data_IF_830502385626
#
_entry.id   IF_830502385626
#
_cell.length_a   1.000
_cell.length_b   1.000
_cell.length_c   1.000
_cell.angle_alpha   90.00
_cell.angle_beta   90.00
_cell.angle_gamma   90.00
#
_symmetry.space_group_name_H-M   'P 1'
#
loop_
_entity.id
_entity.type
_entity.pdbx_description
1 polymer ?
#
# COMPACT_ATOMS: atom_id res chain seq x y z
N UNK A 1 14.05 23.52 6.66
CA UNK A 1 13.38 22.76 6.99
C UNK A 1 14.63 21.55 7.51
N UNK A 2 14.08 20.37 8.60
CA UNK A 2 14.62 19.28 8.36
C UNK A 2 14.16 18.08 8.23
N UNK A 3 15.24 16.81 7.77
CA UNK A 3 14.65 15.55 6.87
C UNK A 3 14.67 14.85 8.49
N UNK A 4 12.96 14.54 8.70
CA UNK A 4 12.76 13.71 9.49
C UNK A 4 13.10 12.09 9.35
N UNK A 5 12.45 11.64 8.05
CA UNK A 5 12.34 10.70 7.45
C UNK A 5 13.33 10.35 6.01
N UNK A 6 13.77 9.02 5.83
CA UNK A 6 14.64 8.59 4.07
C UNK A 6 14.02 7.49 4.51
N UNK A 7 13.32 7.46 2.75
CA UNK A 7 13.22 5.91 2.66
C UNK A 7 13.85 5.61 1.37
N UNK A 8 14.47 4.05 1.74
CA UNK A 8 15.51 3.50 0.80
C UNK A 8 14.83 2.45 0.02
N UNK A 9 15.74 2.53 -1.15
CA UNK A 9 15.59 1.33 -2.29
C UNK A 9 15.74 -0.24 -2.10
N UNK A 10 15.60 -0.61 -2.74
CA UNK A 10 16.09 -2.25 -2.53
C UNK A 10 17.67 -2.72 -2.65
N UNK A 11 18.13 -1.63 -2.96
CA UNK A 11 19.69 -1.26 -2.93
C UNK A 11 20.23 -0.69 -1.65
N UNK A 12 19.49 -0.04 -0.34
CA UNK A 12 19.70 0.64 0.17
C UNK A 12 20.36 2.12 0.18
N UNK A 13 19.82 2.66 -1.08
CA UNK A 13 19.85 4.16 -1.62
C UNK A 13 18.84 4.68 -0.87
N UNK A 14 19.36 6.32 -0.05
CA UNK A 14 18.55 7.13 0.06
C UNK A 14 17.71 7.52 -1.14
N UNK A 15 15.98 7.69 -1.49
CA UNK A 15 15.77 7.84 -2.60
C UNK A 15 14.43 9.04 -2.64
N UNK A 16 14.10 8.57 -1.34
CA UNK A 16 13.02 9.77 -0.84
C UNK A 16 12.76 9.90 0.74
N UNK A 17 12.85 11.95 1.00
CA UNK A 17 12.82 12.71 1.90
C UNK A 17 12.40 13.10 2.51
N UNK A 18 11.34 13.06 3.68
CA UNK A 18 10.62 13.78 4.01
C UNK A 18 10.67 14.85 4.95
N UNK A 19 10.53 16.31 5.08
CA UNK A 19 10.71 17.00 5.99
C UNK A 19 9.69 16.84 7.02
N UNK A 20 10.43 17.63 8.38
CA UNK A 20 9.74 18.52 9.49
C UNK A 20 8.28 18.81 9.47
N UNK A 21 8.04 19.55 8.15
CA UNK A 21 6.65 19.74 7.63
C UNK A 21 5.49 18.49 7.01
N UNK A 22 6.33 17.72 7.28
CA UNK A 22 4.96 16.55 6.58
C UNK A 22 5.38 16.75 4.89
N UNK A 23 6.38 17.27 4.38
CA UNK A 23 6.49 17.70 2.78
C UNK A 23 7.54 15.91 2.04
N UNK A 24 7.00 15.70 0.99
CA UNK A 24 8.09 14.45 0.51
C UNK A 24 8.85 14.74 -0.51
N UNK A 25 9.79 14.40 -1.08
CA UNK A 25 10.92 14.91 -1.82
C UNK A 25 11.38 13.63 -2.60
N UNK A 26 11.67 13.53 -3.63
CA UNK A 26 12.86 13.05 -4.64
C UNK A 26 14.17 13.26 -4.20
N UNK A 27 15.01 12.28 -4.36
CA UNK A 27 16.19 13.12 -4.12
C UNK A 27 16.96 14.19 -4.85
N UNK A 28 16.33 14.52 -6.47
CA UNK A 28 16.71 15.57 -7.31
C UNK A 28 15.62 16.77 -6.93
N UNK A 29 15.04 17.03 -6.18
CA UNK A 29 14.18 17.61 -5.33
C UNK A 29 14.82 18.50 -4.44
N UNK A 30 15.23 17.42 -3.37
CA UNK A 30 16.33 17.69 -1.79
C UNK A 30 17.59 18.14 -2.52
N UNK A 31 17.97 17.68 -3.52
CA UNK A 31 19.44 18.03 -4.24
C UNK A 31 19.06 19.78 -4.14
N UNK A 32 18.28 20.04 -4.90
CA UNK A 32 17.47 21.72 -5.25
C UNK A 32 17.59 22.42 -3.88
N UNK A 33 16.60 22.04 -2.94
CA UNK A 33 16.40 22.77 -1.97
C UNK A 33 17.49 22.97 -0.84
N UNK A 34 18.79 21.72 -1.12
CA UNK A 34 19.91 22.23 -0.29
C UNK A 34 20.75 22.97 -1.23
N UNK A 35 20.67 23.25 -2.30
CA UNK A 35 21.66 24.54 -3.27
C UNK A 35 20.66 25.74 -2.51
N UNK A 36 19.35 25.87 -2.58
CA UNK A 36 18.86 27.06 -1.87
C UNK A 36 18.71 27.11 -0.43
N UNK A 37 19.26 26.34 -0.18
CA UNK A 37 19.40 26.40 1.70
C UNK A 37 18.31 26.41 2.37
N UNK A 38 17.47 25.77 1.88
CA UNK A 38 16.31 25.63 2.69
C UNK A 38 16.10 24.17 3.39
N UNK A 39 16.85 23.05 3.08
CA UNK A 39 17.12 22.32 3.96
C UNK A 39 18.79 22.47 4.92
N UNK A 40 18.40 21.80 5.95
CA UNK A 40 19.54 22.58 7.35
C UNK A 40 19.97 20.69 7.50
N UNK A 41 20.82 20.70 8.04
CA UNK A 41 21.76 19.86 8.64
C UNK A 41 22.12 18.70 7.50
N UNK A 42 22.34 18.74 6.44
CA UNK A 42 22.43 18.00 5.27
C UNK A 42 23.33 18.77 4.10
N UNK A 43 23.81 17.61 3.25
CA UNK A 43 25.07 18.25 2.35
C UNK A 43 25.25 17.09 1.25
N UNK A 44 25.53 17.69 0.28
CA UNK A 44 25.51 16.89 -1.14
C UNK A 44 26.76 16.64 -1.47
N UNK A 45 26.82 15.08 -1.88
CA UNK A 45 28.42 14.33 -2.14
C UNK A 45 28.15 14.20 -3.27
N UNK A 46 28.95 14.23 -4.32
CA UNK A 46 28.93 13.70 -5.53
C UNK A 46 30.45 12.19 -5.71
N UNK A 47 29.32 11.68 -5.89
CA UNK A 47 30.29 10.28 -6.08
C UNK A 47 30.41 9.39 -7.85
N UNK A 48 31.05 8.65 -8.03
CA UNK A 48 31.04 8.35 -8.95
C UNK A 48 29.69 8.27 -10.14
N UNK A 49 28.82 7.40 -9.10
CA UNK A 49 27.95 7.13 -9.82
C UNK A 49 26.16 8.20 -9.40
N UNK A 50 27.09 9.36 -9.42
CA UNK A 50 25.62 10.53 -9.40
C UNK A 50 25.96 11.58 -7.59
N UNK A 51 25.09 12.21 -7.71
CA UNK A 51 24.84 12.67 -6.18
C UNK A 51 24.01 12.37 -5.24
N UNK A 52 24.45 12.23 -4.08
CA UNK A 52 23.69 11.80 -2.93
C UNK A 52 24.08 12.51 -1.89
N UNK A 53 23.18 12.09 -0.29
CA UNK A 53 22.78 13.49 -0.01
C UNK A 53 23.50 12.70 1.63
N UNK A 54 24.35 13.32 2.23
CA UNK A 54 24.75 13.04 3.80
C UNK A 54 24.88 14.11 4.92
N UNK A 55 24.14 13.38 6.20
CA UNK A 55 24.18 14.62 7.03
C UNK A 55 26.00 15.09 7.61
N UNK A 56 25.19 16.59 8.18
CA UNK A 56 26.57 17.53 8.39
C UNK A 56 26.98 16.63 9.54
N UNK A 57 28.48 16.36 9.36
CA UNK A 57 29.52 15.69 10.64
C UNK A 57 28.78 16.69 11.71
N UNK A 58 28.97 15.82 12.97
CA UNK A 58 28.84 16.15 14.29
C UNK A 58 27.45 16.64 14.62
N UNK A 59 26.80 16.38 13.55
CA UNK A 59 25.07 16.66 13.79
C UNK A 59 24.36 15.47 15.29
N UNK A 60 23.53 15.95 15.71
CA UNK A 60 23.03 15.08 16.90
C UNK A 60 22.69 13.54 16.15
N UNK A 61 22.51 12.68 16.91
CA UNK A 61 22.65 10.96 16.80
C UNK A 61 21.05 10.94 16.07
N UNK A 62 20.21 11.59 16.31
CA UNK A 62 18.74 11.86 15.76
C UNK A 62 18.64 12.11 14.50
N UNK A 63 19.59 13.08 14.13
CA UNK A 63 19.40 14.36 12.80
C UNK A 63 20.31 13.14 12.11
N UNK A 64 21.11 12.23 12.07
CA UNK A 64 21.66 11.82 10.93
C UNK A 64 20.48 10.89 10.34
N UNK A 65 20.79 10.66 9.16
CA UNK A 65 19.97 10.67 8.35
C UNK A 65 19.96 9.02 7.82
N UNK A 66 21.53 8.02 8.07
CA UNK A 66 21.45 6.89 8.41
C UNK A 66 20.63 5.78 10.00
N UNK A 67 20.32 7.49 10.70
CA UNK A 67 19.33 6.96 11.97
C UNK A 67 17.59 7.12 11.69
N UNK A 68 17.41 7.68 11.01
CA UNK A 68 16.35 8.46 10.12
C UNK A 68 15.80 7.72 8.50
N UNK A 69 16.87 6.54 8.45
CA UNK A 69 16.48 5.53 7.20
C UNK A 69 15.98 4.62 7.54
N UNK A 70 14.84 4.12 6.61
CA UNK A 70 13.90 3.22 6.51
C UNK A 70 13.96 2.50 5.11
N UNK A 71 14.05 1.13 4.88
CA UNK A 71 13.90 0.55 3.69
C UNK A 71 12.56 0.65 3.27
N UNK A 72 11.93 0.95 1.83
CA UNK A 72 10.65 0.73 1.28
C UNK A 72 9.86 -0.74 1.58
N UNK A 73 10.81 -1.51 1.74
CA UNK A 73 10.44 -2.91 2.92
C UNK A 73 9.65 -2.76 3.90
N UNK A 74 10.36 -1.71 4.92
CA UNK A 74 9.58 -1.85 6.17
C UNK A 74 8.21 -0.95 6.03
N UNK A 75 8.40 -0.10 5.18
CA UNK A 75 7.16 0.91 4.92
C UNK A 75 5.42 -0.13 4.65
N UNK A 76 6.24 -1.25 3.60
CA UNK A 76 5.54 -1.49 2.69
C UNK A 76 4.63 -3.06 3.97
N UNK A 77 5.68 -3.51 4.69
CA UNK A 77 5.92 -4.50 5.97
C UNK A 77 4.89 -4.12 7.31
N UNK A 78 5.21 -2.65 6.97
CA UNK A 78 4.40 -1.69 8.56
C UNK A 78 2.87 -1.40 8.04
N UNK A 79 2.42 -0.80 6.99
CA UNK A 79 1.20 -0.72 6.26
C UNK A 79 0.41 -1.71 6.24
N UNK A 80 0.97 -3.26 6.10
CA UNK A 80 0.21 -4.55 5.29
C UNK A 80 0.28 -5.48 7.05
N UNK A 81 0.57 -5.14 8.33
CA UNK A 81 0.02 -5.43 8.95
C UNK A 81 0.92 -7.01 9.09
N UNK A 82 1.93 -7.25 8.37
CA UNK A 82 2.48 -8.73 8.95
C UNK A 82 3.22 -8.91 10.09
N UNK A 83 3.39 -10.28 10.65
CA UNK A 83 3.29 -10.82 11.98
C UNK A 83 4.96 -10.16 12.20
N UNK A 84 5.59 -9.91 11.21
CA UNK A 84 7.11 -8.82 11.01
C UNK A 84 6.93 -7.44 11.01
N UNK A 85 5.54 -6.74 11.06
CA UNK A 85 5.14 -5.59 11.18
C UNK A 85 6.16 -4.86 12.22
N UNK A 86 7.27 -4.28 12.68
CA UNK A 86 7.82 -4.00 13.72
C UNK A 86 7.39 -2.07 13.52
N UNK A 87 7.23 -1.18 14.07
CA UNK A 87 6.98 0.18 14.16
C UNK A 87 8.86 0.43 14.05
N UNK A 88 9.19 1.12 13.20
CA UNK A 88 10.97 1.45 13.34
C UNK A 88 10.66 2.74 14.18
N UNK A 89 11.90 3.18 14.66
CA UNK A 89 12.03 4.43 15.34
C UNK A 89 11.45 5.76 13.93
N UNK A 90 12.30 5.57 13.19
CA UNK A 90 12.14 6.66 11.96
C UNK A 90 10.53 6.45 11.93
N UNK A 91 9.76 5.41 11.58
CA UNK A 91 8.15 5.50 10.85
C UNK A 91 7.72 5.77 12.64
N UNK A 92 8.01 5.51 13.53
CA UNK A 92 7.40 6.02 14.81
C UNK A 92 6.90 8.03 15.10
N UNK A 93 8.40 8.36 14.69
CA UNK A 93 8.68 9.59 14.72
C UNK A 93 8.18 10.41 13.31
N UNK A 94 8.08 9.30 12.15
CA UNK A 94 7.00 10.13 11.11
C UNK A 94 5.64 10.44 11.16
N UNK A 95 5.08 9.37 11.93
CA UNK A 95 3.89 9.23 12.42
C UNK A 95 3.04 9.99 13.52
N UNK A 96 4.52 10.25 14.24
CA UNK A 96 3.82 11.27 15.08
C UNK A 96 4.07 12.73 14.67
N UNK A 97 4.34 13.35 13.44
CA UNK A 97 4.46 14.09 12.69
C UNK A 97 3.29 14.42 11.92
N UNK A 98 3.29 13.36 11.32
CA UNK A 98 1.41 12.89 10.61
C UNK A 98 0.58 13.12 11.28
N UNK A 99 0.48 13.07 12.46
CA UNK A 99 -0.47 13.15 13.54
C UNK A 99 -0.72 14.57 13.75
N UNK A 100 0.31 15.11 14.70
CA UNK A 100 -0.04 16.60 14.52
C UNK A 100 -0.02 17.41 13.34
N UNK A 101 -0.06 16.94 12.40
CA UNK A 101 -0.87 17.96 11.18
C UNK A 101 -2.21 17.74 10.71
N UNK A 102 -2.50 16.49 11.47
CA UNK A 102 -4.34 16.34 11.12
C UNK A 102 -4.91 17.49 12.02
N UNK A 103 -6.03 18.20 11.35
CA UNK A 103 -6.61 19.43 11.83
C UNK A 103 -7.54 18.44 13.02
N UNK A 104 -7.89 18.94 14.00
CA UNK A 104 -9.05 19.04 15.12
C UNK A 104 -10.06 18.76 15.22
N UNK A 105 -10.88 17.85 15.24
CA UNK A 105 -12.45 18.40 15.48
C UNK A 105 -12.72 17.95 13.92
N UNK A 106 -11.97 17.42 13.03
CA UNK A 106 -12.21 16.56 11.65
C UNK A 106 -12.81 15.03 11.95
N UNK A 107 -13.67 14.47 11.22
CA UNK A 107 -14.10 13.45 11.41
C UNK A 107 -12.72 11.76 10.65
N UNK A 108 -12.08 11.21 11.50
CA UNK A 108 -11.38 10.12 11.20
C UNK A 108 -11.81 8.63 10.96
N UNK A 109 -10.49 8.10 10.37
CA UNK A 109 -11.11 6.58 9.97
C UNK A 109 -9.99 5.92 11.40
N UNK A 110 -9.88 4.73 11.21
CA UNK A 110 -8.91 4.60 12.50
C UNK A 110 -8.96 3.16 12.32
N UNK A 111 -7.83 2.43 10.79
CA UNK A 111 -7.71 0.83 10.55
C UNK A 111 -6.82 0.46 11.67
N UNK A 112 -7.46 -1.10 11.93
CA UNK A 112 -7.09 -1.96 12.81
C UNK A 112 -5.34 -1.74 13.06
N UNK A 113 -4.78 -1.36 14.42
CA UNK A 113 -3.01 -1.70 14.35
C UNK A 113 -2.39 -0.57 13.95
N UNK A 114 -3.33 0.61 12.86
CA UNK A 114 -2.69 1.98 12.05
C UNK A 114 -3.06 3.43 12.93
N UNK A 115 -2.60 4.48 12.37
CA UNK A 115 -3.05 5.51 13.00
C UNK A 115 -4.12 6.11 11.76
N UNK A 116 -4.99 7.18 12.78
CA UNK A 116 -5.99 7.98 11.88
C UNK A 116 -5.90 8.40 11.18
N UNK A 117 -6.58 8.99 10.07
CA UNK A 117 -6.56 9.17 8.74
C UNK A 117 -7.78 10.03 8.45
N UNK A 118 -8.30 11.06 7.96
CA UNK A 118 -9.14 12.15 7.67
C UNK A 118 -10.20 11.50 6.75
N UNK A 119 -11.31 10.97 6.80
CA UNK A 119 -12.46 10.30 6.29
C UNK A 119 -12.21 11.15 4.92
N UNK A 120 -12.26 12.69 4.66
CA UNK A 120 -12.60 13.69 3.36
C UNK A 120 -11.35 12.58 2.85
N UNK A 121 -9.92 12.65 3.22
CA UNK A 121 -9.02 12.34 2.17
C UNK A 121 -9.38 10.95 2.09
N UNK A 122 -9.45 10.00 2.25
CA UNK A 122 -10.24 8.97 1.73
C UNK A 122 -10.91 8.66 1.25
N UNK A 123 -12.14 9.51 1.29
CA UNK A 123 -13.32 9.53 0.29
C UNK A 123 -12.69 9.97 -0.81
N UNK A 124 -11.99 11.20 -1.08
CA UNK A 124 -11.44 11.72 -2.37
C UNK A 124 -10.97 10.76 -3.34
N UNK A 125 -10.41 9.85 -2.50
CA UNK A 125 -9.36 9.20 -3.32
C UNK A 125 -10.19 7.78 -4.02
N UNK A 126 -11.44 7.43 -2.80
CA UNK A 126 -12.16 6.39 -3.00
C UNK A 126 -13.21 6.33 -4.28
N UNK A 127 -13.64 7.86 -4.36
CA UNK A 127 -14.20 8.30 -5.38
C UNK A 127 -14.04 8.15 -6.34
N UNK A 128 -12.63 8.42 -6.76
CA UNK A 128 -11.53 8.00 -8.12
C UNK A 128 -12.05 7.09 -8.55
N UNK A 129 -12.95 5.92 -8.02
CA UNK A 129 -12.43 4.58 -8.14
C UNK A 129 -13.85 3.98 -8.42
N UNK A 130 -15.13 4.54 -7.97
CA UNK A 130 -16.35 3.86 -7.97
C UNK A 130 -16.85 3.17 -9.31
N UNK A 131 -16.37 4.11 -10.39
CA UNK A 131 -17.18 3.43 -11.60
C UNK A 131 -15.84 2.20 -11.99
N UNK A 132 -14.70 1.56 -11.37
CA UNK A 132 -14.00 0.59 -11.51
C UNK A 132 -14.15 -0.25 -10.72
N UNK A 133 -14.72 0.19 -9.64
CA UNK A 133 -15.07 -0.87 -8.52
C UNK A 133 -16.65 -1.52 -8.80
N UNK A 134 -17.32 -0.80 -9.07
CA UNK A 134 -18.95 -1.10 -9.95
C UNK A 134 -18.61 -2.14 -10.83
N UNK A 135 -17.73 -2.02 -11.55
CA UNK A 135 -17.86 -2.72 -13.14
C UNK A 135 -16.88 -4.20 -12.66
N UNK A 136 -15.62 -3.94 -11.70
CA UNK A 136 -15.02 -4.88 -11.45
C UNK A 136 -15.96 -5.99 -10.56
N UNK A 137 -16.80 -5.57 -9.40
CA UNK A 137 -18.13 -5.81 -8.83
C UNK A 137 -18.55 -7.14 -10.05
N UNK A 138 -19.31 -6.06 -10.75
CA UNK A 138 -19.93 -7.42 -11.82
C UNK A 138 -19.05 -8.29 -12.64
N UNK A 139 -18.17 -7.86 -13.25
CA UNK A 139 -17.72 -8.47 -14.11
C UNK A 139 -17.00 -9.82 -12.83
N UNK A 140 -16.43 -10.17 -11.95
CA UNK A 140 -16.34 -11.35 -10.99
C UNK A 140 -17.30 -11.86 -10.20
N UNK A 141 -18.80 -11.42 -10.19
CA UNK A 141 -19.78 -11.31 -9.66
C UNK A 141 -19.81 -11.37 -8.13
N UNK A 142 -18.83 -10.73 -7.44
CA UNK A 142 -18.60 -10.07 -6.02
C UNK A 142 -19.30 -9.11 -5.57
N UNK A 143 -19.73 -9.32 -3.89
CA UNK A 143 -20.33 -7.65 -3.37
C UNK A 143 -19.63 -6.31 -3.63
N UNK A 144 -20.05 -5.84 -4.11
CA UNK A 144 -19.38 -4.52 -4.91
C UNK A 144 -18.83 -3.36 -3.28
N UNK A 145 -19.94 -3.92 -2.24
CA UNK A 145 -19.86 -2.74 -0.84
C UNK A 145 -18.81 -3.31 -0.23
N UNK A 146 -18.54 -4.76 -0.37
CA UNK A 146 -17.45 -5.71 0.15
C UNK A 146 -16.01 -5.45 -0.27
N UNK A 147 -15.75 -5.05 -1.81
CA UNK A 147 -14.83 -4.87 -2.58
C UNK A 147 -14.44 -3.01 -2.11
N UNK A 148 -15.59 -2.25 -1.90
CA UNK A 148 -15.65 -1.36 -1.87
C UNK A 148 -15.01 -0.84 -0.39
N UNK A 149 -15.32 -1.37 0.88
CA UNK A 149 -14.97 -1.44 2.21
C UNK A 149 -13.72 -1.65 2.45
N UNK A 150 -12.96 -2.83 1.37
CA UNK A 150 -11.60 -3.55 1.54
C UNK A 150 -10.83 -2.42 0.77
N UNK A 151 -11.13 -1.40 -0.34
CA UNK A 151 -10.82 -0.45 -0.54
C UNK A 151 -10.32 0.61 0.11
N UNK A 152 -11.38 0.81 0.83
CA UNK A 152 -11.44 1.97 2.16
C UNK A 152 -10.60 1.67 2.92
N UNK A 153 -10.28 0.21 3.74
CA UNK A 153 -9.36 -0.52 4.88
C UNK A 153 -7.40 -0.24 4.33
N UNK A 154 -7.70 -0.46 2.73
CA UNK A 154 -6.28 -0.32 2.06
C UNK A 154 -5.84 1.38 1.31
N UNK A 155 -6.59 1.72 1.44
CA UNK A 155 -6.56 3.14 1.23
C UNK A 155 -6.26 3.85 2.26
N UNK A 156 -6.77 3.86 3.82
CA UNK A 156 -7.03 4.35 4.62
C UNK A 156 -5.42 3.77 5.31
N UNK A 157 -4.76 2.49 5.13
CA UNK A 157 -3.34 1.93 5.58
C UNK A 157 -2.19 2.59 4.91
N UNK A 158 -2.98 2.81 3.29
CA UNK A 158 -1.44 3.15 3.08
C UNK A 158 -1.49 4.67 2.64
N UNK A 159 -2.43 5.68 3.55
CA UNK A 159 -2.75 6.87 3.37
C UNK A 159 -1.17 7.95 3.91
N UNK A 160 -0.92 7.56 5.12
CA UNK A 160 0.32 7.75 5.47
C UNK A 160 1.63 8.12 4.57
N UNK A 161 1.66 6.90 3.72
CA UNK A 161 3.07 6.60 3.33
C UNK A 161 2.63 6.36 1.63
N UNK A 162 1.67 7.12 1.46
CA UNK A 162 1.27 6.95 -0.36
C UNK A 162 2.39 8.18 -1.24
N UNK A 163 2.60 8.59 -0.53
CA UNK A 163 3.54 9.93 -1.79
C UNK A 163 5.20 9.34 -1.60
N UNK A 164 5.52 8.61 -0.43
CA UNK A 164 6.44 8.19 -0.26
C UNK A 164 7.02 6.66 -1.05
N UNK A 165 6.07 5.88 -1.34
CA UNK A 165 5.83 4.99 -2.08
C UNK A 165 5.16 5.31 -3.64
N UNK A 166 5.30 5.80 -3.91
CA UNK A 166 4.82 6.34 -5.21
C UNK A 166 5.75 6.98 -6.01
N UNK A 167 6.94 7.52 -4.90
CA UNK A 167 8.21 8.18 -5.38
C UNK A 167 9.46 6.48 -5.26
N UNK A 168 9.35 5.83 -4.63
CA UNK A 168 9.99 4.90 -3.99
C UNK A 168 9.68 3.81 -5.82
N UNK A 169 8.36 3.62 -5.91
CA UNK A 169 7.62 3.13 -7.20
C UNK A 169 8.58 1.59 -7.80
N UNK A 170 9.39 1.48 -8.76
CA UNK A 170 9.28 0.26 -8.98
C UNK A 170 11.13 -0.01 -8.08
N UNK A 171 11.19 0.91 -7.51
CA UNK A 171 12.77 0.55 -6.66
C UNK A 171 13.02 -0.51 -5.60
N UNK A 172 11.56 -0.76 -5.15
CA UNK A 172 11.18 -1.74 -3.91
C UNK A 172 10.93 -2.90 -4.42
N UNK A 173 11.16 -2.86 -5.74
CA UNK A 173 10.20 -4.70 -6.27
C UNK A 173 11.64 -5.85 -6.37
N UNK A 174 12.51 -5.81 -4.96
CA UNK A 174 13.19 -6.49 -5.21
C UNK A 174 12.21 -8.17 -4.56
N UNK A 175 11.37 -8.24 -3.96
CA UNK A 175 10.42 -9.40 -3.19
C UNK A 175 9.01 -8.91 -3.53
N UNK A 176 8.18 -9.69 -3.16
CA UNK A 176 6.93 -10.13 -3.47
C UNK A 176 6.13 -8.95 -2.74
N UNK A 177 5.84 -7.44 -3.19
CA UNK A 177 5.24 -6.79 -2.45
C UNK A 177 3.81 -6.50 -3.24
N UNK A 178 2.64 -6.00 -2.25
CA UNK A 178 2.08 -5.15 -2.33
C UNK A 178 1.35 -4.07 -2.88
N UNK A 179 0.68 -3.68 -4.43
CA UNK A 179 0.89 -2.77 -4.84
C UNK A 179 -0.44 -2.24 -5.47
N UNK A 180 -1.18 -0.88 -5.98
CA UNK A 180 -2.01 -0.32 -5.71
C UNK A 180 -2.72 0.11 -4.76
N UNK A 181 -3.87 1.25 -5.09
CA UNK A 181 -4.66 0.89 -4.14
C UNK A 181 -5.59 -0.07 -3.34
N UNK A 182 -5.30 -0.82 -4.09
CA UNK A 182 -5.91 -2.13 -3.33
C UNK A 182 -4.90 -3.14 -2.70
N UNK A 183 -3.49 -2.97 -2.92
CA UNK A 183 -2.62 -3.75 -1.93
C UNK A 183 -2.62 -5.17 -2.72
N UNK A 184 -2.90 -5.22 -4.02
CA UNK A 184 -2.29 -6.64 -4.18
C UNK A 184 -1.15 -7.09 -4.69
N UNK A 185 -0.52 -8.06 -4.13
CA UNK A 185 0.49 -8.93 -4.39
C UNK A 185 0.96 -9.80 -5.62
N UNK A 186 2.30 -8.57 -6.36
CA UNK A 186 2.12 -9.48 -7.50
C UNK A 186 2.24 -11.08 -7.65
N UNK A 187 2.52 -11.96 -6.88
CA UNK A 187 2.80 -13.16 -6.86
C UNK A 187 1.55 -13.82 -7.01
N UNK A 188 0.10 -12.67 -6.18
CA UNK A 188 -1.53 -12.96 -6.06
C UNK A 188 -1.79 -12.46 -7.49
N UNK A 189 -1.24 -11.49 -8.00
CA UNK A 189 -1.95 -11.35 -9.56
C UNK A 189 -1.13 -12.33 -10.15
N UNK A 190 -0.26 -12.86 -10.26
CA UNK A 190 0.29 -14.20 -11.55
C UNK A 190 -0.52 -15.37 -11.36
N UNK A 191 -0.98 -15.52 -10.01
CA UNK A 191 -1.61 -16.67 -9.62
C UNK A 191 -3.17 -16.54 -10.19
N UNK A 192 -3.74 -15.62 -10.11
CA UNK A 192 -5.12 -14.79 -10.34
C UNK A 192 -4.77 -15.32 -12.08
N UNK A 193 -4.12 -14.57 -12.87
CA UNK A 193 -3.63 -14.81 -14.29
C UNK A 193 -3.92 -16.17 -14.48
N UNK A 194 -2.58 -17.58 -13.68
CA UNK A 194 -2.81 -18.63 -14.08
C UNK A 194 -3.84 -19.58 -14.35
N UNK A 195 -4.97 -18.78 -12.85
CA UNK A 195 -5.62 -19.55 -13.31
C UNK A 195 -6.95 -18.89 -13.98
N UNK A 196 -6.37 -18.29 -15.11
CA UNK A 196 -7.40 -17.57 -16.09
C UNK A 196 -8.41 -17.04 -15.72
N UNK A 197 -8.66 -16.61 -14.42
CA UNK A 197 -9.81 -15.60 -13.40
C UNK A 197 -9.46 -14.27 -14.23
N UNK A 198 -8.58 -13.20 -14.11
CA UNK A 198 -8.38 -12.29 -15.08
C UNK A 198 -6.71 -12.00 -15.73
N UNK A 199 -6.68 -11.86 -16.63
CA UNK A 199 -6.01 -11.18 -17.58
C UNK A 199 -6.01 -9.78 -17.70
N UNK A 200 -4.63 -8.96 -17.90
CA UNK A 200 -4.58 -7.55 -17.92
C UNK A 200 -4.60 -7.28 -18.92
N UNK A 201 -3.90 -8.36 -19.69
CA UNK A 201 -3.41 -8.24 -21.63
C UNK A 201 -3.34 -9.72 -22.21
N UNK A 202 -4.66 -10.22 -22.91
CA UNK A 202 -4.47 -11.53 -23.40
C UNK A 202 -3.85 -11.58 -24.55
N UNK A 203 -2.98 -10.19 -25.09
CA UNK A 203 -2.28 -10.72 -26.26
C UNK A 203 -0.87 -10.70 -25.39
N UNK A 204 -0.08 -10.41 -24.33
CA UNK A 204 0.95 -10.18 -23.59
C UNK A 204 1.37 -12.06 -23.94
N UNK A 205 2.17 -12.92 -24.40
CA UNK A 205 3.14 -13.58 -24.41
C UNK A 205 3.85 -14.05 -23.21
N UNK A 206 4.06 -12.88 -22.57
CA UNK A 206 4.89 -13.23 -21.45
C UNK A 206 4.12 -13.74 -20.02
N UNK A 207 2.55 -13.29 -20.39
CA UNK A 207 1.98 -13.64 -19.02
C UNK A 207 1.06 -15.08 -19.52
N UNK A 208 0.98 -15.85 -18.37
CA UNK A 208 1.10 -15.78 -17.29
C UNK A 208 2.68 -16.45 -17.02
N UNK A 209 3.66 -15.37 -15.70
CA UNK A 209 5.01 -16.16 -15.56
C UNK A 209 4.94 -17.70 -14.80
N UNK A 210 5.83 -18.39 -15.52
CA UNK A 210 6.04 -19.66 -14.70
C UNK A 210 6.57 -19.89 -13.39
N UNK A 211 6.61 -20.67 -12.31
CA UNK A 211 7.77 -20.58 -10.83
C UNK A 211 7.57 -19.47 -10.89
N UNK A 212 8.71 -18.81 -9.69
CA UNK A 212 8.76 -17.80 -8.76
C UNK A 212 9.40 -17.09 -9.65
N UNK A 213 8.12 -15.44 -9.65
CA UNK A 213 8.63 -14.37 -10.27
C UNK A 213 10.31 -14.04 -9.98
N UNK A 214 11.17 -13.65 -11.35
CA UNK A 214 12.28 -12.74 -11.03
C UNK A 214 11.92 -11.72 -10.90
N UNK A 215 13.40 -10.52 -11.16
CA UNK A 215 13.11 -9.45 -10.81
C UNK A 215 12.27 -8.69 -11.71
N UNK A 216 12.70 -9.04 -13.41
CA UNK A 216 12.23 -8.56 -14.74
C UNK A 216 10.93 -9.08 -14.67
N UNK A 217 10.64 -10.07 -14.53
CA UNK A 217 8.80 -10.46 -14.41
C UNK A 217 8.23 -9.66 -13.10
N UNK A 218 8.44 -9.51 -12.25
CA UNK A 218 8.36 -8.28 -10.95
C UNK A 218 7.86 -7.05 -11.57
N UNK A 219 9.13 -6.55 -12.60
CA UNK A 219 8.66 -5.35 -13.29
C UNK A 219 8.08 -5.01 -14.38
N UNK A 220 7.89 -6.55 -14.92
CA UNK A 220 7.06 -6.20 -15.98
C UNK A 220 5.66 -6.43 -15.37
N UNK A 221 5.27 -7.60 -14.79
CA UNK A 221 3.66 -7.23 -14.11
C UNK A 221 3.34 -6.29 -13.41
N UNK A 222 4.25 -5.88 -12.99
CA UNK A 222 4.38 -4.58 -11.68
C UNK A 222 3.36 -3.20 -12.98
N UNK A 223 3.93 -2.90 -14.20
CA UNK A 223 3.28 -1.67 -14.80
C UNK A 223 2.07 -2.13 -15.33
N UNK A 224 1.43 -3.57 -15.24
CA UNK A 224 -0.42 -3.59 -15.22
C UNK A 224 -0.38 -4.09 -13.81
N UNK A 225 -0.29 -3.81 -13.06
CA UNK A 225 -0.74 -3.99 -11.56
C UNK A 225 -1.12 -2.83 -10.70
N UNK A 226 -0.10 -1.91 -11.11
CA UNK A 226 -0.28 -0.22 -10.51
C UNK A 226 -1.15 0.06 -11.46
N UNK A 227 -1.97 -0.14 -11.97
CA UNK A 227 -3.20 0.76 -12.86
C UNK A 227 -3.93 0.64 -12.34
N UNK A 228 -4.88 1.41 -11.79
CA UNK A 228 -6.13 1.23 -10.95
C UNK A 228 -7.07 0.59 -11.85
N UNK A 229 -7.27 0.37 -13.07
CA UNK A 229 -7.86 -0.28 -13.73
C UNK A 229 -8.17 -2.08 -13.45
N UNK A 230 -6.71 -2.29 -13.35
CA UNK A 230 -6.04 -3.76 -13.07
C UNK A 230 -6.06 -3.89 -12.08
N UNK A 231 -5.45 -3.14 -11.05
CA UNK A 231 -5.61 -3.51 -9.90
C UNK A 231 -6.62 -3.83 -8.99
N UNK A 232 -7.59 -2.94 -9.13
CA UNK A 232 -9.33 -3.32 -8.31
C UNK A 232 -9.81 -4.64 -9.36
N UNK A 233 -9.83 -4.85 -10.66
CA UNK A 233 -9.85 -6.22 -11.29
C UNK A 233 -9.30 -7.17 -10.36
N UNK A 234 -7.94 -7.50 -10.28
CA UNK A 234 -7.32 -8.32 -9.41
C UNK A 234 -7.12 -8.15 -8.29
N UNK A 235 -8.05 -7.70 -7.10
CA UNK A 235 -8.87 -7.43 -5.66
C UNK A 235 -10.14 -8.55 -6.06
N UNK A 236 -11.15 -7.49 -7.46
CA UNK A 236 -12.13 -8.44 -7.26
C UNK A 236 -12.06 -9.94 -7.63
N UNK A 237 -11.00 -9.79 -8.56
CA UNK A 237 -10.74 -11.51 -8.99
C UNK A 237 -10.15 -12.32 -7.92
N UNK A 238 -9.60 -11.81 -6.93
CA UNK A 238 -8.88 -12.51 -5.66
C UNK A 238 -10.51 -12.59 -4.34
N UNK A 239 -11.33 -11.95 -4.77
CA UNK A 239 -12.11 -12.22 -3.51
C UNK A 239 -13.28 -13.47 -4.41
N UNK A 240 -13.08 -13.61 -5.47
CA UNK A 240 -13.46 -14.53 -6.46
C UNK A 240 -13.02 -16.14 -6.18
N UNK A 241 -12.13 -15.86 -6.16
CA UNK A 241 -10.90 -17.04 -5.75
C UNK A 241 -10.93 -17.18 -4.67
N UNK A 242 -11.32 -16.85 -3.56
CA UNK A 242 -11.05 -16.99 -2.45
C UNK A 242 -12.52 -17.68 -1.83
N UNK A 243 -13.50 -17.01 -2.65
CA UNK A 243 -14.55 -17.95 -2.53
C UNK A 243 -14.67 -19.04 -3.05
N UNK A 244 -14.17 -19.34 -4.65
CA UNK A 244 -14.12 -20.65 -5.01
C UNK A 244 -13.17 -21.57 -4.18
N UNK A 245 -11.80 -21.15 -3.56
CA UNK A 245 -11.56 -22.38 -3.07
C UNK A 245 -11.72 -22.67 -1.39
N UNK A 246 -12.54 -21.80 -0.94
CA UNK A 246 -13.20 -22.23 0.20
C UNK A 246 -14.45 -23.09 0.03
N UNK A 247 -15.05 -22.68 -1.19
CA UNK A 247 -16.95 -23.66 -1.54
C UNK A 247 -16.58 -25.08 -1.65
N UNK A 248 -15.25 -25.47 -1.78
CA UNK A 248 -14.90 -27.01 -2.16
C UNK A 248 -14.76 -27.79 -0.43
N UNK A 249 -14.96 -26.84 0.62
CA UNK A 249 -15.01 -27.12 2.27
C UNK A 249 -16.16 -26.25 2.50
N UNK A 250 -16.38 -25.70 3.09
CA UNK A 250 -17.68 -24.25 3.09
C UNK A 250 -18.00 -23.40 2.05
N UNK A 251 -18.86 -23.16 2.11
CA UNK A 251 -19.36 -21.53 1.31
C UNK A 251 -19.33 -20.55 2.20
N UNK A 252 -18.72 -19.53 1.47
CA UNK A 252 -18.26 -18.48 2.70
C UNK A 252 -19.10 -16.92 1.81
N UNK A 253 -19.49 -17.10 1.08
CA UNK A 253 -20.05 -16.37 -0.08
C UNK A 253 -21.38 -15.44 0.88
N UNK A 254 -22.18 -16.10 2.10
CA UNK A 254 -22.80 -15.04 3.00
C UNK A 254 -21.74 -14.52 3.99
N UNK A 255 -20.42 -14.47 3.98
CA UNK A 255 -19.69 -14.49 5.27
C UNK A 255 -18.75 -13.61 5.17
N UNK A 256 -18.93 -12.22 4.77
CA UNK A 256 -18.00 -10.99 3.93
C UNK A 256 -17.17 -11.21 5.35
N UNK A 257 -17.22 -10.50 6.25
CA UNK A 257 -16.22 -10.43 7.46
C UNK A 257 -15.11 -11.72 7.15
N UNK A 258 -15.33 -12.83 6.63
CA UNK A 258 -14.14 -14.10 6.58
C UNK A 258 -13.65 -14.29 5.23
N UNK A 259 -14.46 -13.45 3.99
CA UNK A 259 -13.69 -13.37 3.17
C UNK A 259 -12.47 -11.79 2.81
N UNK A 260 -13.39 -10.79 3.47
CA UNK A 260 -12.56 -9.62 4.48
C UNK A 260 -10.68 -9.92 5.33
N UNK A 261 -11.17 -11.13 6.17
CA UNK A 261 -10.43 -11.47 6.68
C UNK A 261 -8.89 -12.05 6.12
N UNK A 262 -9.65 -12.83 4.58
CA UNK A 262 -9.08 -13.58 4.35
C UNK A 262 -8.45 -13.25 2.77
N UNK A 263 -8.87 -11.63 2.57
CA UNK A 263 -8.38 -10.88 1.55
C UNK A 263 -6.83 -10.26 2.33
N UNK A 264 -6.85 -10.03 3.50
CA UNK A 264 -5.64 -9.33 4.50
C UNK A 264 -4.27 -10.50 4.55
N UNK A 265 -4.74 -11.79 5.13
CA UNK A 265 -3.96 -12.58 5.19
C UNK A 265 -3.62 -13.86 4.44
N UNK A 266 -4.61 -13.32 3.12
CA UNK A 266 -4.37 -15.20 2.22
C UNK A 266 -5.41 -16.14 1.90
N UNK A 267 -5.31 -16.96 1.05
CA UNK A 267 -5.95 -17.96 1.08
C UNK A 267 -6.62 -18.80 2.43
N UNK A 268 -5.41 -18.72 3.33
CA UNK A 268 -5.63 -19.51 4.51
C UNK A 268 -5.82 -21.00 4.48
N UNK A 269 -6.44 -21.68 5.55
CA UNK A 269 -7.03 -22.97 5.55
C UNK A 269 -8.40 -23.06 5.79
N UNK A 270 -9.16 -23.74 5.06
CA UNK A 270 -10.59 -23.90 4.94
C UNK A 270 -10.84 -24.39 6.70
N UNK A 271 -11.39 -23.80 7.35
CA UNK A 271 -11.89 -24.17 8.75
C UNK A 271 -13.10 -24.50 8.94
N UNK A 272 -14.06 -25.26 9.56
CA UNK A 272 -15.66 -25.68 9.75
C UNK A 272 -16.17 -25.00 10.28
N UNK A 273 -15.51 -23.68 11.37
CA UNK A 273 -16.31 -22.69 12.21
C UNK A 273 -15.03 -21.23 12.13
N UNK A 274 -14.93 -20.68 10.83
CA UNK A 274 -13.97 -19.76 10.65
C UNK A 274 -14.66 -18.59 11.25
N UNK A 275 -13.24 -17.80 11.99
CA UNK A 275 -14.13 -16.82 13.07
C UNK A 275 -13.16 -15.17 12.01
N UNK A 276 -13.45 -14.15 12.24
CA UNK A 276 -12.65 -13.20 11.61
C UNK A 276 -11.72 -13.01 12.27
N UNK A 277 -11.05 -12.03 11.60
CA UNK A 277 -9.80 -11.13 12.73
C UNK A 277 -10.53 -10.28 12.89
N UNK A 278 -10.11 -9.49 13.57
CA UNK A 278 -10.77 -7.79 14.05
C UNK A 278 -10.48 -6.68 12.96
N UNK A 279 -9.31 -7.03 12.01
CA UNK A 279 -9.27 -6.22 10.99
C UNK A 279 -10.60 -6.75 9.98
N UNK A 280 -10.90 -7.59 9.90
CA UNK A 280 -12.16 -8.16 9.20
C UNK A 280 -13.29 -8.33 9.28
N UNK A 281 -13.92 -8.07 10.81
CA UNK A 281 -14.96 -7.12 11.41
C UNK A 281 -15.27 -6.25 11.21
N UNK A 282 -14.27 -5.35 11.37
CA UNK A 282 -13.95 -3.96 11.01
C UNK A 282 -14.36 -3.52 9.82
N UNK A 283 -13.87 -3.74 9.16
CA UNK A 283 -14.12 -3.73 7.39
C UNK A 283 -15.61 -3.89 7.51
N UNK A 284 -16.39 -5.08 8.00
CA UNK A 284 -17.64 -5.13 7.64
C UNK A 284 -18.26 -4.21 8.74
N UNK A 285 -18.11 -3.87 9.86
CA UNK A 285 -18.58 -3.09 11.00
C UNK A 285 -18.46 -1.82 10.63
N UNK A 286 -17.70 -1.51 9.98
CA UNK A 286 -17.56 0.54 9.89
C UNK A 286 -16.96 0.52 8.73
N UNK A 287 -16.59 0.21 7.49
CA UNK A 287 -15.77 0.34 6.48
C UNK A 287 -17.24 -0.30 5.30
N UNK A 288 -17.77 -1.46 5.38
CA UNK A 288 -18.80 -1.55 4.73
C UNK A 288 -20.19 -0.88 4.23
N UNK A 289 -20.87 -0.11 5.18
CA UNK A 289 -21.35 0.99 5.78
C UNK A 289 -20.86 1.94 4.60
N UNK A 290 -19.79 2.53 4.97
CA UNK A 290 -19.31 3.85 4.37
C UNK A 290 -19.30 3.57 2.94
N UNK A 291 -19.09 2.09 2.28
CA UNK A 291 -18.46 2.12 0.74
C UNK A 291 -20.12 1.89 0.76
N UNK A 292 -20.88 1.24 1.18
CA UNK A 292 -22.69 1.35 0.60
C UNK A 292 -22.89 3.23 0.38
N UNK A 293 -22.84 3.78 1.60
CA UNK A 293 -23.10 5.37 1.84
C UNK A 293 -22.19 5.99 0.36
N UNK A 294 -21.33 5.74 0.19
CA UNK A 294 -19.99 6.21 -0.68
C UNK A 294 -20.65 5.79 -2.29
N UNK A 295 -20.97 4.74 -2.29
CA UNK A 295 -21.60 3.71 -3.64
C UNK A 295 -22.58 4.24 -4.23
N UNK A 296 -23.89 4.94 -3.39
CA UNK A 296 -25.04 5.38 -3.39
C UNK A 296 -25.13 6.64 -4.19
N UNK A 297 -24.48 7.71 -3.25
CA UNK A 297 -24.20 9.01 -3.42
C UNK A 297 -24.04 9.66 -4.56
N UNK A 298 -23.64 9.09 -5.79
CA UNK A 298 -23.49 9.36 -7.56
C UNK A 298 -24.79 8.83 -7.88
#
# INVERSE_FOLDING_TARGET
MKIILVATDSKTKSVVFVSDTGQVFSLKETVRLIYSKSLEGVYIVRGRYGEYIRSTPNNALEDNLDTLSVSGRDIILYTNQTKHAVSTPPISTYLEHYLASLAEGKPFIVPIGQKKVLVADIKSKFISHISLIITAAKEFDVDRYLLGAILIDEIARLHPFEEILDLLGLKILGRNVSVGAAQVKLETANSLIKKGLYNPNPDDKELPFSGTLSNKNREHLYQYVIQPKHNIRFAAAFIRSLIEVWATHIDITKRPEIIATLYSIGYGDPKVNPVASKAGAQIIEEFYPLAKKWLTDI
#
